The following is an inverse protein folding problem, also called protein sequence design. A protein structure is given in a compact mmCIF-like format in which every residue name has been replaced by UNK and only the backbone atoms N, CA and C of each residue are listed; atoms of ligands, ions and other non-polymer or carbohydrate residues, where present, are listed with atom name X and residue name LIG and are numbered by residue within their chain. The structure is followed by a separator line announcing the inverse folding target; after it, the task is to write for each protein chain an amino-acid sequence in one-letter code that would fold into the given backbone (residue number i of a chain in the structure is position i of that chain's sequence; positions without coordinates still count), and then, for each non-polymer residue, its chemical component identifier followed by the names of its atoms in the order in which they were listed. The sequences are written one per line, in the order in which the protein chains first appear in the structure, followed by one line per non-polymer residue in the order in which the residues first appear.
data_IF_023581677910
#
_entry.id   IF_023581677910
#
_cell.length_a   1.000
_cell.length_b   1.000
_cell.length_c   1.000
_cell.angle_alpha   90.00
_cell.angle_beta   90.00
_cell.angle_gamma   90.00
#
_symmetry.space_group_name_H-M   'P 1'
#
loop_
_entity.id
_entity.type
_entity.pdbx_description
1 polymer ?
#
# COMPACT_ATOMS: atom_id res chain seq x y z
N UNK A 1 0.36 -31.06 -16.41
CA UNK A 1 1.25 -29.20 -16.01
C UNK A 1 0.81 -29.27 -15.06
N UNK A 2 2.18 -29.44 -13.95
CA UNK A 2 2.30 -28.73 -12.76
C UNK A 2 2.21 -27.51 -12.64
N UNK A 3 1.10 -27.28 -11.86
CA UNK A 3 1.74 -25.40 -11.55
C UNK A 3 1.82 -25.78 -10.66
N UNK A 4 2.72 -25.16 -10.44
CA UNK A 4 3.09 -24.36 -8.91
C UNK A 4 2.54 -23.63 -8.58
N UNK A 5 2.24 -23.69 -7.46
CA UNK A 5 1.55 -22.16 -6.47
C UNK A 5 1.86 -21.30 -6.94
N UNK A 6 2.22 -20.12 -7.59
CA UNK A 6 2.51 -18.69 -7.40
C UNK A 6 2.62 -18.15 -5.37
N UNK A 7 2.97 -17.47 -5.00
CA UNK A 7 2.54 -17.10 -3.81
C UNK A 7 1.53 -15.99 -4.20
N UNK A 8 0.65 -15.77 -2.90
CA UNK A 8 0.17 -14.45 -3.25
C UNK A 8 0.06 -12.95 -3.20
N UNK A 9 0.32 -12.65 -4.22
CA UNK A 9 0.55 -10.53 -4.48
C UNK A 9 -0.05 -10.37 -2.95
N UNK A 10 0.55 -9.48 -2.17
CA UNK A 10 0.32 -8.81 -0.68
C UNK A 10 0.06 -7.36 -1.06
N UNK A 11 -0.87 -6.55 -0.98
CA UNK A 11 -1.45 -5.07 -0.95
C UNK A 11 -1.35 -4.74 0.27
N UNK A 12 -0.40 -3.33 1.04
CA UNK A 12 -0.91 -2.79 1.50
C UNK A 12 -1.86 -1.51 1.90
N UNK A 13 -2.51 -1.40 2.72
CA UNK A 13 -3.19 -0.05 2.61
C UNK A 13 -2.90 0.41 3.40
N UNK A 14 -1.72 1.75 3.35
CA UNK A 14 -0.92 2.55 4.39
C UNK A 14 -1.62 4.29 4.00
N UNK A 15 -0.71 4.89 5.03
CA UNK A 15 -0.96 6.40 5.29
C UNK A 15 0.26 6.73 5.08
N UNK A 16 0.38 8.31 4.67
CA UNK A 16 1.54 9.07 4.01
C UNK A 16 2.57 8.63 3.45
N UNK A 17 3.74 8.80 3.20
CA UNK A 17 5.40 8.24 2.61
C UNK A 17 5.72 7.54 3.79
N UNK A 18 5.78 7.56 5.10
CA UNK A 18 6.49 6.91 5.60
C UNK A 18 5.85 5.29 5.94
N UNK A 19 4.40 5.32 5.59
CA UNK A 19 3.67 3.81 5.84
C UNK A 19 4.17 3.45 4.60
N UNK A 20 4.06 4.14 3.43
CA UNK A 20 4.57 3.95 2.04
C UNK A 20 5.87 2.94 2.43
N UNK A 21 7.02 3.46 2.09
CA UNK A 21 8.60 3.25 2.49
C UNK A 21 8.77 2.27 3.07
N UNK A 22 7.83 1.95 4.54
CA UNK A 22 7.41 0.97 5.23
C UNK A 22 6.81 -0.32 4.78
N UNK A 23 5.92 -0.03 3.62
CA UNK A 23 5.44 -1.36 3.12
C UNK A 23 5.99 -1.94 1.84
N UNK A 24 7.17 -0.92 1.15
CA UNK A 24 8.04 -1.14 0.14
C UNK A 24 9.26 -1.75 0.91
N UNK A 25 10.08 -1.62 2.26
CA UNK A 25 10.65 -1.99 2.69
C UNK A 25 10.44 -3.64 3.27
N UNK A 26 9.05 -3.79 3.43
CA UNK A 26 8.58 -5.29 3.81
C UNK A 26 8.23 -5.36 2.86
N UNK A 27 8.30 -5.55 1.66
CA UNK A 27 8.53 -6.53 0.54
C UNK A 27 6.66 -6.19 0.36
N UNK A 28 5.70 -5.76 0.31
CA UNK A 28 4.43 -5.11 -0.33
C UNK A 28 4.68 -5.53 -1.66
N UNK A 29 3.81 -6.05 -2.65
CA UNK A 29 4.12 -6.00 -3.91
C UNK A 29 3.30 -4.74 -4.83
N UNK A 30 2.74 -4.25 -3.65
CA UNK A 30 0.96 -2.88 -4.40
C UNK A 30 1.29 -2.42 -2.98
N UNK A 31 0.72 -0.84 -2.80
CA UNK A 31 0.31 -0.50 -2.15
C UNK A 31 -1.01 0.22 -2.24
N UNK A 32 -2.16 0.40 -1.39
CA UNK A 32 -2.97 1.72 -1.36
C UNK A 32 -2.96 2.79 -0.72
N UNK A 33 -2.62 3.84 -0.92
CA UNK A 33 -2.64 5.16 -0.29
C UNK A 33 -3.99 5.31 -0.60
N UNK A 34 -4.05 5.90 1.49
CA UNK A 34 -5.23 6.67 2.09
C UNK A 34 -4.52 7.48 3.00
N UNK A 35 -5.89 8.58 3.10
CA UNK A 35 -5.42 9.02 4.83
C UNK A 35 -6.97 8.63 5.70
N UNK A 36 -6.46 8.92 6.32
CA UNK A 36 -7.49 8.92 7.83
C UNK A 36 -7.84 6.89 8.15
N UNK A 37 -6.71 6.42 7.92
CA UNK A 37 -7.35 5.23 8.21
C UNK A 37 -8.19 4.58 9.24
N UNK A 38 -8.20 5.30 10.12
CA UNK A 38 -9.27 4.88 11.62
C UNK A 38 -10.48 5.19 11.33
N UNK A 39 -10.78 5.91 9.94
CA UNK A 39 -12.18 6.47 9.52
C UNK A 39 -12.32 5.18 7.95
N UNK A 40 -11.45 3.99 7.99
CA UNK A 40 -11.83 3.21 6.98
C UNK A 40 -10.93 3.44 5.67
N UNK A 41 -10.23 4.59 5.71
CA UNK A 41 -9.62 5.02 4.32
C UNK A 41 -10.16 6.25 3.67
N UNK A 42 -9.71 7.63 3.75
CA UNK A 42 -10.17 8.30 2.52
C UNK A 42 -9.67 8.77 1.32
N UNK A 43 -10.01 9.28 0.41
CA UNK A 43 -8.78 9.86 -0.75
C UNK A 43 -8.52 10.56 -0.06
N UNK A 44 -7.14 10.66 -0.39
CA UNK A 44 -5.30 11.45 0.43
C UNK A 44 -5.80 12.81 -0.57
N UNK A 45 -4.60 13.98 0.33
CA UNK A 45 -4.84 14.88 -0.42
C UNK A 45 -3.92 14.87 -1.39
N UNK A 46 -3.89 15.90 -2.46
CA UNK A 46 -3.54 16.07 -3.73
C UNK A 46 -1.99 15.98 -3.51
N UNK A 47 -1.69 16.67 -2.40
CA UNK A 47 0.05 16.80 -2.13
C UNK A 47 0.67 15.44 -1.70
N UNK A 48 -0.27 14.63 -0.49
CA UNK A 48 0.06 13.29 -0.42
C UNK A 48 0.50 12.73 -1.82
N UNK A 49 -0.81 12.39 -2.25
CA UNK A 49 -0.86 11.37 -3.95
C UNK A 49 0.78 12.11 -4.70
N UNK A 50 0.96 13.45 -5.09
CA UNK A 50 1.98 13.78 -5.70
C UNK A 50 3.98 13.30 -5.29
N UNK A 51 3.61 13.66 -3.46
CA UNK A 51 4.77 13.02 -3.14
C UNK A 51 5.08 11.74 -3.19
N UNK A 52 4.04 10.69 -2.99
CA UNK A 52 3.69 9.29 -2.87
C UNK A 52 4.29 8.73 -4.15
#
# INVERSE_FOLDING_TARGET
MSKNPQPPLIELCVEGIDGLLAAQAAGADRVELCASLVEGGITPSLGTVRAA
#
